data_IF_841561210602
#
_entry.id   IF_841561210602
#
_cell.length_a   1.000
_cell.length_b   1.000
_cell.length_c   1.000
_cell.angle_alpha   90.00
_cell.angle_beta   90.00
_cell.angle_gamma   90.00
#
_symmetry.space_group_name_H-M   'P 1'
#
loop_
_entity.id
_entity.type
_entity.pdbx_description
1 polymer ?
#
# COMPACT_ATOMS: atom_id res chain seq x y z
N UNK A 1 10.36 -22.61 -4.42
CA UNK A 1 9.39 -21.08 -4.47
C UNK A 1 10.36 -20.76 -3.43
N UNK A 2 11.53 -19.37 -3.53
CA UNK A 2 12.10 -19.14 -2.89
C UNK A 2 11.12 -17.55 -2.67
N UNK A 3 10.91 -17.41 -1.06
CA UNK A 3 10.00 -16.00 -0.33
C UNK A 3 10.63 -15.11 -0.58
N UNK A 4 10.01 -13.81 -1.33
CA UNK A 4 10.12 -12.45 -1.40
C UNK A 4 9.51 -11.40 -0.34
N UNK A 5 10.31 -11.49 0.47
CA UNK A 5 9.54 -10.48 1.38
C UNK A 5 10.94 -10.05 2.36
N UNK A 6 10.66 -8.98 3.15
CA UNK A 6 11.95 -8.20 3.96
C UNK A 6 12.25 -9.20 5.10
N UNK A 7 11.66 -10.31 5.94
CA UNK A 7 12.40 -11.30 6.78
C UNK A 7 13.78 -11.80 6.09
N UNK A 8 13.39 -11.94 4.56
CA UNK A 8 14.40 -12.73 3.68
C UNK A 8 15.49 -12.28 2.73
N UNK A 9 15.47 -10.71 2.90
CA UNK A 9 15.85 -9.49 2.79
C UNK A 9 17.16 -9.28 3.41
N UNK A 10 18.05 -8.55 2.35
CA UNK A 10 18.91 -8.51 3.76
C UNK A 10 19.02 -7.31 4.65
N UNK A 11 19.25 -8.13 5.84
CA UNK A 11 19.05 -7.21 6.83
C UNK A 11 19.34 -7.91 8.12
N UNK A 12 18.64 -8.20 9.46
CA UNK A 12 18.28 -8.55 10.28
C UNK A 12 19.26 -8.09 12.25
N UNK A 13 19.16 -8.98 12.93
CA UNK A 13 20.01 -8.72 14.20
C UNK A 13 20.65 -9.83 14.08
N UNK A 14 21.92 -8.82 14.29
CA UNK A 14 23.16 -10.03 14.93
C UNK A 14 22.97 -10.57 16.36
N UNK A 15 22.30 -11.65 16.13
CA UNK A 15 21.89 -12.54 17.59
C UNK A 15 22.61 -13.80 17.23
N UNK A 16 23.98 -13.49 16.75
CA UNK A 16 24.81 -14.88 16.89
C UNK A 16 25.75 -14.89 18.43
N UNK A 17 26.18 -14.05 19.22
CA UNK A 17 26.45 -13.88 20.39
C UNK A 17 25.28 -14.09 21.43
N UNK A 18 25.16 -14.98 22.08
CA UNK A 18 24.02 -14.99 23.16
C UNK A 18 24.33 -14.66 24.40
N UNK A 19 25.74 -13.76 25.21
CA UNK A 19 25.91 -13.19 25.77
C UNK A 19 25.72 -11.62 25.61
N UNK A 20 25.54 -11.20 24.53
CA UNK A 20 24.96 -10.08 23.64
C UNK A 20 23.64 -9.71 24.46
N UNK A 21 23.91 -8.77 25.12
CA UNK A 21 21.75 -8.59 25.42
C UNK A 21 21.09 -7.27 24.95
N UNK A 22 21.96 -6.52 24.04
CA UNK A 22 22.28 -5.67 22.95
C UNK A 22 22.09 -6.05 21.49
N UNK A 23 22.01 -7.00 21.03
CA UNK A 23 22.37 -7.35 20.12
C UNK A 23 22.38 -6.07 19.06
N UNK A 24 23.37 -6.10 18.05
CA UNK A 24 22.78 -4.88 17.15
C UNK A 24 22.08 -5.13 15.87
N UNK A 25 21.18 -4.26 15.28
CA UNK A 25 20.21 -4.39 14.34
C UNK A 25 20.52 -3.48 12.97
N UNK A 26 20.62 -4.23 11.72
CA UNK A 26 20.34 -3.26 10.50
C UNK A 26 19.72 -2.60 10.50
N UNK A 27 19.93 -1.01 10.37
CA UNK A 27 18.80 -0.18 10.58
C UNK A 27 17.57 0.29 9.71
N UNK A 28 18.10 -0.38 8.54
CA UNK A 28 17.04 -0.10 6.77
C UNK A 28 16.05 -1.61 7.21
N UNK A 29 16.48 -2.57 7.93
CA UNK A 29 15.39 -4.05 7.49
C UNK A 29 16.19 -4.60 9.20
N UNK A 30 15.04 -3.92 10.16
CA UNK A 30 15.31 -5.19 11.77
C UNK A 30 15.25 -6.80 11.56
N UNK A 31 14.26 -7.14 10.44
CA UNK A 31 13.06 -8.25 10.31
C UNK A 31 14.04 -8.98 9.68
N UNK A 32 15.12 -8.79 8.60
CA UNK A 32 16.05 -9.34 7.69
C UNK A 32 16.53 -10.56 7.83
N UNK A 33 18.00 -11.03 7.12
CA UNK A 33 18.84 -11.69 7.57
C UNK A 33 19.89 -11.08 6.62
N UNK A 34 21.28 -12.39 6.39
CA UNK A 34 22.17 -11.85 5.83
C UNK A 34 23.65 -10.99 6.27
N UNK A 35 23.06 -10.23 7.59
CA UNK A 35 23.55 -8.71 8.04
C UNK A 35 24.59 -9.60 9.51
N UNK A 36 25.81 -9.49 9.84
CA UNK A 36 26.34 -9.16 10.51
C UNK A 36 27.45 -8.64 11.27
N UNK A 37 27.73 -8.41 12.67
CA UNK A 37 29.31 -7.26 13.16
C UNK A 37 30.00 -8.97 12.79
N UNK A 38 31.45 -7.28 12.12
CA UNK A 38 32.76 -8.38 12.42
C UNK A 38 33.19 -9.42 13.62
N UNK A 39 32.78 -8.94 14.38
CA UNK A 39 33.12 -9.85 15.99
C UNK A 39 32.32 -11.30 15.88
N UNK A 40 31.76 -11.25 15.49
CA UNK A 40 30.68 -12.60 14.74
C UNK A 40 31.29 -13.67 13.45
N UNK A 41 32.25 -12.70 13.26
CA UNK A 41 32.43 -13.55 11.85
C UNK A 41 33.09 -15.41 11.88
N UNK A 42 33.20 -15.69 13.13
CA UNK A 42 33.59 -17.31 13.67
C UNK A 42 32.09 -17.88 13.41
N UNK A 43 30.64 -16.93 13.99
CA UNK A 43 29.90 -17.85 13.83
C UNK A 43 28.79 -17.56 12.57
N UNK A 44 29.42 -17.33 11.60
CA UNK A 44 28.42 -17.23 10.36
C UNK A 44 28.53 -18.26 9.44
N UNK A 45 29.61 -18.68 9.57
CA UNK A 45 29.42 -20.33 8.85
C UNK A 45 28.17 -20.99 9.10
N UNK A 46 27.60 -21.38 7.55
CA UNK A 46 26.22 -22.27 7.64
C UNK A 46 24.72 -21.33 7.68
N UNK A 47 24.61 -19.80 8.37
CA UNK A 47 24.15 -19.30 8.07
C UNK A 47 23.29 -19.21 6.67
N UNK A 48 22.05 -18.23 6.66
CA UNK A 48 21.26 -18.22 5.55
C UNK A 48 22.00 -16.99 4.99
N UNK A 49 21.74 -17.01 3.14
CA UNK A 49 21.70 -15.73 2.86
C UNK A 49 20.49 -14.80 2.57
N UNK A 50 20.57 -13.91 2.42
CA UNK A 50 19.18 -13.06 1.94
C UNK A 50 18.91 -13.81 0.69
N UNK A 51 17.40 -14.08 -0.15
CA UNK A 51 17.01 -14.18 -1.23
C UNK A 51 17.46 -13.23 -2.45
N UNK A 52 17.66 -12.19 -2.06
CA UNK A 52 17.15 -10.75 -2.88
C UNK A 52 17.97 -9.81 -2.66
N UNK A 53 18.52 -9.38 -3.69
CA UNK A 53 19.88 -8.14 -3.72
C UNK A 53 19.28 -6.75 -4.59
N UNK A 54 19.64 -5.63 -4.33
CA UNK A 54 19.52 -4.84 -5.46
C UNK A 54 20.31 -4.80 -6.95
N UNK A 55 19.58 -4.13 -8.11
CA UNK A 55 20.12 -4.57 -9.09
C UNK A 55 21.33 -3.75 -9.11
N UNK A 56 22.86 -4.48 -9.97
CA UNK A 56 24.12 -3.94 -9.68
C UNK A 56 24.49 -3.34 -8.65
N UNK A 57 23.96 -4.22 -7.12
CA UNK A 57 24.43 -4.21 -5.71
C UNK A 57 24.85 -5.52 -5.62
N UNK A 58 25.73 -6.51 -5.70
CA UNK A 58 26.14 -7.58 -5.60
C UNK A 58 26.57 -8.20 -3.98
N UNK A 59 26.04 -8.59 -2.85
CA UNK A 59 26.14 -8.88 -1.63
C UNK A 59 27.42 -10.41 -1.80
N UNK A 60 27.77 -9.50 -1.38
CA UNK A 60 29.65 -10.10 -0.93
C UNK A 60 30.30 -10.63 -0.07
N UNK A 61 29.82 -9.84 1.33
CA UNK A 61 30.38 -9.86 2.77
C UNK A 61 28.99 -9.68 3.20
N UNK A 62 28.87 -10.56 4.72
CA UNK A 62 28.32 -10.56 5.19
C UNK A 62 28.22 -8.92 6.28
N UNK A 63 29.15 -7.90 6.17
CA UNK A 63 29.79 -7.30 6.99
C UNK A 63 29.12 -6.01 6.50
N UNK A 64 28.46 -6.07 5.19
CA UNK A 64 28.54 -5.14 3.85
C UNK A 64 26.87 -3.90 4.48
N UNK A 65 27.07 -2.90 3.83
CA UNK A 65 26.03 -1.78 4.25
C UNK A 65 25.08 -2.13 2.78
N UNK A 66 24.50 -3.10 2.34
CA UNK A 66 23.48 -3.29 1.29
C UNK A 66 21.82 -2.77 1.16
N UNK A 67 21.59 -2.49 0.20
CA UNK A 67 19.86 -1.97 0.33
C UNK A 67 18.68 -3.31 0.97
N UNK A 68 18.42 -3.48 1.03
CA UNK A 68 17.27 -4.43 1.47
C UNK A 68 16.17 -3.75 0.53
N UNK A 69 15.90 -5.53 -0.17
CA UNK A 69 15.36 -5.53 -1.45
C UNK A 69 13.77 -6.48 -1.19
N UNK A 70 12.48 -6.10 -1.44
CA UNK A 70 11.68 -6.74 -1.36
C UNK A 70 10.17 -6.11 -1.90
N UNK A 71 9.15 -6.65 -2.34
CA UNK A 71 7.86 -6.14 -2.66
C UNK A 71 7.03 -5.94 -1.69
N UNK A 72 7.03 -6.78 -0.27
CA UNK A 72 6.14 -6.37 0.86
C UNK A 72 6.38 -4.84 1.25
N UNK A 73 5.51 -4.38 2.50
CA UNK A 73 5.85 -3.70 2.67
C UNK A 73 6.54 -2.81 3.58
N UNK A 74 7.04 -1.80 4.13
CA UNK A 74 8.12 -1.36 4.69
C UNK A 74 7.29 -1.44 6.31
N UNK A 75 8.40 -1.55 7.08
CA UNK A 75 7.48 -0.83 9.32
C UNK A 75 7.79 0.07 8.94
N UNK A 76 6.78 0.73 9.80
CA UNK A 76 6.65 1.93 10.32
C UNK A 76 7.53 2.36 10.97
N UNK A 77 8.52 2.02 11.83
CA UNK A 77 10.03 2.11 12.42
C UNK A 77 11.09 2.50 11.70
N UNK A 78 11.02 2.28 10.46
CA UNK A 78 12.06 1.86 9.47
C UNK A 78 12.23 3.59 9.47
N UNK A 79 13.72 3.67 8.85
CA UNK A 79 14.69 5.01 7.79
C UNK A 79 13.32 4.84 6.62
N UNK A 80 12.67 5.79 6.20
CA UNK A 80 12.14 5.96 5.52
C UNK A 80 10.45 5.81 5.34
N UNK A 81 10.25 5.46 6.79
CA UNK A 81 9.19 6.55 7.22
C UNK A 81 8.96 6.75 8.62
N UNK A 82 9.61 6.25 9.36
CA UNK A 82 9.68 6.96 11.01
C UNK A 82 9.99 8.33 11.03
N UNK A 83 10.77 9.09 9.86
CA UNK A 83 11.10 10.69 10.18
C UNK A 83 9.70 11.60 9.69
N UNK A 84 8.43 10.70 9.33
CA UNK A 84 7.10 11.45 8.88
C UNK A 84 6.04 11.12 10.00
N UNK A 85 6.76 10.35 11.56
CA UNK A 85 6.18 9.98 12.32
C UNK A 85 5.65 11.58 12.66
N UNK A 86 5.96 12.35 12.87
CA UNK A 86 6.14 13.68 13.57
C UNK A 86 6.90 13.89 15.00
N UNK A 87 6.64 14.80 15.64
CA UNK A 87 7.57 14.95 17.37
C UNK A 87 6.90 14.60 18.29
N UNK A 88 6.88 13.40 19.04
CA UNK A 88 5.90 13.67 20.35
C UNK A 88 7.01 13.76 21.80
N UNK A 89 7.26 14.93 21.64
CA UNK A 89 7.73 15.14 22.93
C UNK A 89 6.81 16.21 24.65
N UNK A 90 6.69 16.39 25.14
CA UNK A 90 6.75 17.28 26.63
C UNK A 90 5.15 17.80 25.83
N UNK A 91 5.95 18.64 25.30
CA UNK A 91 5.45 19.57 24.37
C UNK A 91 3.56 19.66 23.94
N UNK A 92 3.53 18.16 23.30
CA UNK A 92 3.00 17.50 22.33
C UNK A 92 1.52 16.74 23.19
N UNK A 93 2.25 16.52 24.96
CA UNK A 93 1.73 16.06 26.02
C UNK A 93 1.00 16.45 26.34
N UNK A 94 1.38 18.27 26.39
CA UNK A 94 1.01 18.98 27.68
C UNK A 94 -0.51 20.12 26.51
N UNK A 95 -0.34 20.05 25.37
CA UNK A 95 -0.63 21.19 24.45
C UNK A 95 -1.55 20.14 23.25
N UNK A 96 -1.23 19.10 22.66
CA UNK A 96 -1.48 18.99 21.40
C UNK A 96 -2.46 17.35 21.78
N UNK A 97 -1.82 16.28 22.21
CA UNK A 97 -2.84 15.47 22.28
C UNK A 97 -3.83 15.41 22.79
N UNK A 98 -4.89 14.71 22.36
CA UNK A 98 -4.75 13.86 21.60
C UNK A 98 -4.39 13.37 19.61
N UNK A 99 -4.66 14.50 19.95
CA UNK A 99 -4.03 14.76 17.96
C UNK A 99 -2.69 14.42 17.50
N UNK A 100 -2.34 14.16 15.87
CA UNK A 100 -1.24 14.05 15.41
C UNK A 100 -0.06 15.41 15.93
N UNK A 101 0.89 15.24 15.89
CA UNK A 101 1.58 16.26 16.23
C UNK A 101 1.48 17.16 14.42
N UNK A 102 2.14 18.78 15.12
CA UNK A 102 1.80 19.46 13.66
C UNK A 102 2.85 19.36 12.64
N UNK A 103 3.58 18.56 12.85
CA UNK A 103 4.46 18.34 11.76
C UNK A 103 4.63 16.92 11.57
N UNK A 104 3.50 15.93 11.51
CA UNK A 104 3.03 15.11 11.35
C UNK A 104 3.10 14.93 9.68
N UNK A 105 3.23 14.18 8.53
CA UNK A 105 3.38 14.18 7.51
C UNK A 105 2.79 12.35 6.81
N UNK A 106 1.90 12.74 6.58
CA UNK A 106 1.15 11.30 5.61
C UNK A 106 1.61 10.54 5.62
N UNK A 107 3.18 11.01 4.78
CA UNK A 107 3.85 9.90 4.10
C UNK A 107 4.11 8.88 4.69
N UNK A 108 3.80 9.16 6.18
CA UNK A 108 4.13 8.30 7.42
C UNK A 108 3.37 6.89 6.92
N UNK A 109 1.61 7.11 6.47
CA UNK A 109 1.65 5.62 6.09
C UNK A 109 1.79 5.30 4.84
N UNK A 110 2.93 5.86 3.89
CA UNK A 110 3.04 5.09 2.87
C UNK A 110 4.07 4.30 3.34
N UNK A 111 3.47 2.76 2.93
CA UNK A 111 4.11 1.30 3.28
C UNK A 111 4.77 0.68 2.07
N UNK A 112 4.67 1.57 0.38
CA UNK A 112 5.55 0.99 -0.85
C UNK A 112 6.97 2.00 -0.41
N UNK A 113 7.81 1.24 -1.16
CA UNK A 113 9.24 1.86 -1.04
C UNK A 113 9.61 2.70 -2.25
N UNK A 114 10.40 3.79 -2.39
CA UNK A 114 10.16 4.59 -2.94
C UNK A 114 10.13 4.04 -4.42
N UNK A 115 10.90 2.97 -5.07
CA UNK A 115 11.13 2.28 -5.76
C UNK A 115 10.12 1.59 -6.39
N UNK A 116 8.89 1.13 -5.99
CA UNK A 116 7.60 1.04 -5.72
C UNK A 116 6.15 2.06 -5.93
N UNK A 117 6.62 2.89 -6.23
CA UNK A 117 5.68 4.11 -6.00
C UNK A 117 5.75 4.59 -7.50
N UNK A 118 4.31 4.64 -8.07
CA UNK A 118 3.66 5.30 -9.44
C UNK A 118 2.71 6.33 -8.54
N UNK A 119 2.85 7.25 -10.10
CA UNK A 119 1.76 7.97 -10.35
C UNK A 119 0.76 7.45 -10.28
N UNK A 120 -0.76 7.50 -9.89
CA UNK A 120 -1.92 7.13 -9.93
C UNK A 120 -2.17 6.19 -11.29
N UNK A 121 -2.80 5.09 -11.33
CA UNK A 121 -2.96 4.08 -12.21
C UNK A 121 -4.27 4.82 -13.24
N UNK A 122 -4.18 4.59 -14.40
CA UNK A 122 -5.54 5.81 -15.04
C UNK A 122 -5.88 4.30 -15.78
N UNK A 123 -4.99 3.37 -16.29
CA UNK A 123 -5.80 2.40 -16.78
C UNK A 123 -4.94 2.34 -18.01
N UNK A 124 -4.93 1.09 -18.78
CA UNK A 124 -4.08 0.70 -20.13
C UNK A 124 -2.69 0.78 -20.05
N UNK A 125 -2.03 0.70 -18.85
CA UNK A 125 -0.99 0.43 -18.36
C UNK A 125 -0.21 -1.20 -18.95
N UNK A 126 0.54 -1.40 -19.34
CA UNK A 126 0.72 -2.57 -19.58
C UNK A 126 1.80 -2.77 -18.34
N UNK A 127 1.31 -3.85 -17.88
CA UNK A 127 1.71 -4.96 -16.49
C UNK A 127 2.94 -5.91 -16.76
N UNK A 128 3.93 -6.42 -16.49
CA UNK A 128 4.80 -7.47 -16.92
C UNK A 128 5.24 -7.90 -15.54
N UNK A 129 4.67 -9.16 -15.23
CA UNK A 129 5.43 -10.04 -14.13
C UNK A 129 6.60 -11.00 -14.52
N UNK A 130 7.91 -10.95 -14.06
CA UNK A 130 9.17 -11.59 -14.85
C UNK A 130 9.52 -12.66 -13.38
N UNK A 131 9.47 -13.74 -13.37
CA UNK A 131 9.73 -14.64 -12.29
C UNK A 131 9.59 -14.13 -11.16
N UNK A 132 8.03 -14.02 -11.19
CA UNK A 132 7.03 -14.06 -9.92
C UNK A 132 6.00 -15.07 -9.43
N UNK A 133 5.72 -15.53 -10.87
CA UNK A 133 4.68 -16.70 -11.27
C UNK A 133 5.57 -18.07 -11.69
N UNK A 134 4.74 -19.26 -11.46
CA UNK A 134 5.43 -20.30 -11.95
C UNK A 134 5.59 -20.32 -13.79
N UNK A 135 4.70 -19.30 -14.61
CA UNK A 135 4.57 -19.27 -15.52
C UNK A 135 5.78 -18.79 -16.16
N UNK A 136 6.71 -18.33 -15.29
CA UNK A 136 8.04 -17.38 -15.76
C UNK A 136 7.81 -15.88 -16.42
N UNK A 137 6.71 -16.15 -17.19
CA UNK A 137 6.24 -14.19 -17.66
C UNK A 137 5.14 -14.49 -17.59
N UNK A 138 4.26 -13.31 -16.96
CA UNK A 138 2.60 -13.06 -17.14
C UNK A 138 2.77 -11.47 -17.30
N UNK A 139 1.47 -11.11 -18.14
CA UNK A 139 1.37 -9.72 -18.88
C UNK A 139 -0.02 -9.56 -19.03
N UNK A 140 -0.88 -8.40 -18.73
CA UNK A 140 -1.78 -8.23 -19.41
C UNK A 140 -1.87 -6.02 -19.18
N UNK A 141 -3.09 -6.19 -19.77
CA UNK A 141 -3.40 -4.53 -19.89
C UNK A 141 -4.44 -3.91 -18.38
N UNK A 142 -3.88 -3.19 -18.17
CA UNK A 142 -4.70 -2.57 -16.73
C UNK A 142 -6.00 -2.23 -16.88
N UNK A 143 -6.99 -2.06 -16.60
CA UNK A 143 -8.12 -2.05 -17.30
C UNK A 143 -8.36 -0.27 -16.67
N UNK A 144 -9.61 0.42 -16.98
CA UNK A 144 -9.53 1.48 -17.10
C UNK A 144 -10.17 1.64 -15.65
N UNK A 145 -9.20 2.69 -14.70
CA UNK A 145 -9.30 2.41 -13.12
C UNK A 145 -10.13 3.58 -12.78
N UNK A 146 -10.28 4.88 -13.61
CA UNK A 146 -11.36 5.87 -13.09
C UNK A 146 -12.51 5.50 -12.78
N UNK A 147 -12.89 6.16 -11.10
CA UNK A 147 -13.94 5.69 -10.36
C UNK A 147 -14.77 6.86 -10.31
N UNK A 148 -16.38 7.07 -11.22
CA UNK A 148 -17.35 8.11 -10.95
C UNK A 148 -17.37 7.53 -8.96
N UNK A 149 -17.74 8.70 -8.36
CA UNK A 149 -18.44 8.44 -6.57
C UNK A 149 -18.64 9.69 -6.82
N UNK A 150 -20.37 9.32 -6.24
CA UNK A 150 -20.88 10.45 -5.40
C UNK A 150 -21.46 10.87 -4.01
N UNK A 151 -21.03 11.26 -2.74
CA UNK A 151 -21.32 11.27 -1.81
C UNK A 151 -22.60 12.06 -1.30
N UNK A 152 -23.65 11.75 -0.40
CA UNK A 152 -24.78 12.24 -0.51
C UNK A 152 -24.39 12.69 0.97
N UNK A 153 -24.87 14.40 1.94
CA UNK A 153 -25.01 14.55 2.88
C UNK A 153 -27.07 14.79 2.95
N UNK A 154 -27.78 14.13 3.27
CA UNK A 154 -29.10 13.95 2.66
C UNK A 154 -29.58 14.29 1.40
N UNK A 155 -29.92 15.15 1.05
CA UNK A 155 -30.10 15.94 -0.71
C UNK A 155 -28.97 16.72 -1.13
N UNK A 156 -28.00 16.42 -0.59
CA UNK A 156 -26.92 17.78 -1.34
C UNK A 156 -25.71 16.74 -1.37
N UNK A 157 -25.24 16.97 -3.17
CA UNK A 157 -23.90 15.88 -3.00
C UNK A 157 -22.52 16.61 -2.02
N UNK A 158 -22.73 15.99 -1.28
CA UNK A 158 -21.34 16.38 -0.70
C UNK A 158 -20.01 16.28 -1.47
N UNK A 159 -20.16 15.19 -1.93
CA UNK A 159 -18.85 15.01 -3.59
C UNK A 159 -19.18 14.69 -4.11
N UNK A 160 -18.94 14.46 -5.27
CA UNK A 160 -18.91 14.63 -6.84
C UNK A 160 -18.00 14.58 -7.48
N UNK A 161 -17.28 13.24 -7.69
CA UNK A 161 -15.89 13.68 -8.63
C UNK A 161 -15.42 12.46 -9.01
N UNK A 162 -14.82 11.90 -10.01
CA UNK A 162 -13.99 10.81 -10.47
C UNK A 162 -12.10 10.55 -9.96
N UNK A 163 -12.49 8.99 -8.74
CA UNK A 163 -11.37 9.09 -8.38
C UNK A 163 -9.96 7.67 -8.75
N UNK A 164 -9.02 8.40 -8.95
CA UNK A 164 -7.62 6.83 -9.39
C UNK A 164 -7.85 6.25 -8.13
N UNK A 165 -7.20 5.09 -8.42
CA UNK A 165 -6.49 4.27 -7.06
C UNK A 165 -5.65 4.82 -7.01
N UNK A 166 -5.40 4.59 -5.51
CA UNK A 166 -4.25 5.16 -4.84
C UNK A 166 -2.93 4.20 -4.54
N UNK A 167 -3.79 2.62 -4.26
CA UNK A 167 -2.78 1.64 -4.28
C UNK A 167 -3.15 0.01 -5.24
N UNK A 168 -2.41 -0.08 -5.70
CA UNK A 168 -2.20 -1.60 -6.59
C UNK A 168 -1.77 -2.34 -5.64
N UNK A 169 -2.02 -3.45 -5.63
CA UNK A 169 -1.69 -4.50 -4.61
C UNK A 169 -1.59 -6.00 -5.94
N UNK A 170 -0.58 -6.96 -5.71
CA UNK A 170 -0.22 -8.14 -6.53
C UNK A 170 -0.30 -9.45 -5.47
N UNK A 171 -1.44 -10.27 -5.72
CA UNK A 171 -1.47 -11.38 -4.74
C UNK A 171 -1.09 -12.57 -6.15
N UNK A 172 0.05 -12.79 -5.98
CA UNK A 172 0.94 -13.85 -7.19
C UNK A 172 0.36 -15.15 -7.09
N UNK A 173 -0.11 -15.58 -5.60
CA UNK A 173 -0.08 -16.85 -5.43
C UNK A 173 -1.73 -17.05 -5.73
N UNK A 174 -2.62 -15.74 -5.78
CA UNK A 174 -3.79 -16.55 -5.87
C UNK A 174 -4.70 -15.85 -7.51
N UNK A 175 -3.12 -15.28 -8.19
CA UNK A 175 -3.24 -14.59 -9.39
C UNK A 175 -3.86 -13.21 -9.54
N UNK A 176 -4.22 -12.72 -8.66
CA UNK A 176 -5.01 -11.48 -8.22
C UNK A 176 -4.57 -10.20 -8.04
N UNK A 177 -5.24 -9.34 -8.80
CA UNK A 177 -4.13 -7.94 -8.62
C UNK A 177 -5.78 -7.04 -8.23
N UNK A 178 -5.50 -6.28 -6.70
CA UNK A 178 -6.65 -5.16 -6.04
C UNK A 178 -6.16 -3.89 -6.53
N UNK A 179 -7.21 -2.94 -6.80
CA UNK A 179 -6.96 -1.48 -6.96
C UNK A 179 -7.81 -0.92 -5.41
N UNK A 180 -7.39 0.31 -5.29
CA UNK A 180 -8.09 0.70 -3.77
C UNK A 180 -8.24 2.17 -3.77
N UNK A 181 -9.05 2.19 -4.16
CA UNK A 181 -9.42 4.00 -4.15
C UNK A 181 -9.82 4.76 -2.72
N UNK A 182 -9.52 5.93 -2.67
CA UNK A 182 -10.01 6.30 -1.15
C UNK A 182 -10.60 7.99 -1.58
N UNK A 183 -11.08 8.29 -1.01
CA UNK A 183 -11.96 9.83 -0.58
C UNK A 183 -12.07 10.59 0.77
N UNK A 184 -11.22 11.54 0.87
CA UNK A 184 -11.19 12.10 2.54
C UNK A 184 -12.80 12.96 2.24
N UNK A 185 -13.90 13.25 3.45
CA UNK A 185 -14.78 13.80 3.25
C UNK A 185 -14.67 14.61 4.74
N UNK A 186 -14.43 16.03 5.44
CA UNK A 186 -14.41 16.52 6.35
C UNK A 186 -15.83 16.26 6.98
N UNK A 187 -15.93 15.69 8.55
CA UNK A 187 -17.43 15.37 9.57
C UNK A 187 -17.51 16.89 9.66
N UNK A 188 -19.22 17.44 9.84
CA UNK A 188 -19.77 18.64 10.26
C UNK A 188 -20.09 18.42 11.78
N UNK A 189 -20.86 17.09 11.58
CA UNK A 189 -21.95 16.55 13.17
C UNK A 189 -21.65 15.58 13.38
N UNK A 190 -21.62 14.58 12.87
CA UNK A 190 -21.68 13.45 13.06
C UNK A 190 -21.26 12.34 12.12
N UNK A 191 -20.91 11.15 12.01
CA UNK A 191 -20.60 9.87 10.64
C UNK A 191 -21.99 9.58 10.13
N UNK A 192 -22.84 9.90 10.81
CA UNK A 192 -24.30 9.74 10.20
C UNK A 192 -24.85 11.05 9.45
N UNK A 193 -23.93 12.19 9.03
CA UNK A 193 -24.47 13.15 7.79
C UNK A 193 -24.12 13.00 6.49
N UNK A 194 -23.54 11.75 6.41
CA UNK A 194 -23.41 10.70 4.86
C UNK A 194 -24.19 9.49 5.09
N UNK A 195 -25.70 10.07 4.36
CA UNK A 195 -26.83 9.04 4.01
C UNK A 195 -27.01 8.32 2.59
N UNK A 196 -25.55 8.42 1.66
CA UNK A 196 -25.95 7.48 0.48
C UNK A 196 -24.69 7.87 0.16
N UNK A 197 -23.90 6.89 -1.00
CA UNK A 197 -22.91 6.88 -1.73
C UNK A 197 -23.18 6.05 -3.10
N UNK A 198 -22.97 7.02 -4.22
CA UNK A 198 -23.23 6.19 -4.92
C UNK A 198 -21.80 5.62 -5.85
N UNK A 199 -21.48 4.78 -6.08
CA UNK A 199 -20.33 3.91 -6.46
C UNK A 199 -20.04 3.43 -8.35
N UNK A 200 -19.61 3.94 -8.81
CA UNK A 200 -19.81 4.16 -10.50
C UNK A 200 -20.55 4.85 -10.68
N UNK A 201 -21.07 5.18 -12.22
CA UNK A 201 -21.98 6.16 -12.89
C UNK A 201 -23.32 5.52 -12.52
N UNK A 202 -23.97 6.65 -12.37
CA UNK A 202 -25.17 6.69 -11.69
C UNK A 202 -26.58 6.19 -13.07
N UNK A 203 -27.30 4.86 -12.97
CA UNK A 203 -28.44 4.72 -13.68
C UNK A 203 -29.35 5.68 -13.90
N UNK A 204 -29.96 6.00 -14.95
CA UNK A 204 -31.05 6.09 -15.30
C UNK A 204 -32.01 6.50 -14.14
N UNK A 205 -32.08 5.13 -13.88
CA UNK A 205 -33.46 4.99 -12.77
C UNK A 205 -32.90 5.76 -10.90
N UNK A 206 -31.92 5.67 -10.60
CA UNK A 206 -31.04 6.37 -9.82
C UNK A 206 -31.14 8.06 -9.90
N UNK A 207 -30.74 8.40 -11.32
CA UNK A 207 -30.80 10.08 -11.57
C UNK A 207 -32.65 10.11 -11.61
N UNK A 208 -33.28 9.64 -12.06
CA UNK A 208 -34.92 9.90 -11.78
C UNK A 208 -35.47 9.86 -10.49
N UNK A 209 -34.95 9.11 -10.04
CA UNK A 209 -35.29 9.17 -8.27
C UNK A 209 -34.81 10.06 -7.37
N UNK A 210 -33.84 10.32 -7.76
CA UNK A 210 -33.02 11.33 -7.23
C UNK A 210 -34.28 13.06 -7.37
N UNK A 211 -34.33 13.30 -9.29
CA UNK A 211 -34.87 14.44 -9.09
C UNK A 211 -36.03 14.18 -8.95
N UNK A 212 -36.77 13.19 -8.78
CA UNK A 212 -38.08 13.06 -7.78
C UNK A 212 -38.06 13.30 -6.75
N UNK A 213 -37.27 13.40 -5.88
CA UNK A 213 -37.02 13.18 -4.66
C UNK A 213 -37.63 11.84 -4.07
N UNK A 214 -37.60 10.82 -4.47
CA UNK A 214 -37.99 9.56 -3.91
C UNK A 214 -36.60 8.52 -3.38
N UNK A 215 -37.10 7.87 -2.72
CA UNK A 215 -36.19 6.75 -2.52
C UNK A 215 -35.90 5.54 -3.54
N UNK A 216 -35.09 5.73 -4.30
CA UNK A 216 -34.00 4.30 -4.69
C UNK A 216 -33.73 3.26 -4.15
N UNK A 217 -34.12 1.87 -4.35
CA UNK A 217 -33.51 0.57 -3.89
C UNK A 217 -32.91 0.20 -5.36
N UNK A 218 -31.58 -0.26 -5.07
CA UNK A 218 -31.19 -0.81 -6.22
C UNK A 218 -31.10 -2.21 -5.52
N UNK A 219 -31.88 -3.24 -7.13
CA UNK A 219 -31.62 -4.86 -6.58
C UNK A 219 -30.17 -5.34 -6.52
N UNK A 220 -29.87 -5.51 -5.35
CA UNK A 220 -28.11 -6.09 -6.08
C UNK A 220 -28.13 -7.48 -7.02
N UNK A 221 -29.34 -7.97 -7.50
CA UNK A 221 -29.21 -9.32 -7.91
C UNK A 221 -29.10 -8.87 -9.29
N UNK A 222 -29.81 -8.00 -10.12
CA UNK A 222 -30.43 -7.85 -11.81
C UNK A 222 -29.31 -7.34 -12.38
N UNK A 223 -28.92 -8.11 -13.20
CA UNK A 223 -27.66 -7.67 -14.11
C UNK A 223 -27.73 -6.45 -15.06
N UNK A 224 -26.73 -5.86 -15.02
CA UNK A 224 -26.74 -4.48 -15.86
C UNK A 224 -26.91 -4.66 -17.23
N UNK A 225 -28.04 -4.11 -17.48
CA UNK A 225 -28.64 -4.27 -19.33
C UNK A 225 -27.16 -3.61 -19.95
N UNK A 226 -26.40 -4.48 -20.37
CA UNK A 226 -25.72 -3.54 -21.36
C UNK A 226 -26.50 -2.49 -22.55
N UNK A 227 -26.45 -1.40 -22.45
CA UNK A 227 -26.80 -0.62 -23.43
C UNK A 227 -26.42 -1.07 -24.88
N UNK A 228 -27.41 -1.77 -25.67
CA UNK A 228 -27.21 -1.88 -27.30
C UNK A 228 -26.02 -0.99 -27.66
N UNK A 229 -24.64 -1.16 -27.84
CA UNK A 229 -24.32 -0.10 -28.83
C UNK A 229 -25.24 -1.32 -29.83
N UNK A 230 -25.89 0.14 -30.75
CA UNK A 230 -26.43 0.38 -31.76
C UNK A 230 -25.36 0.75 -33.02
N UNK A 231 -24.80 -0.11 -33.67
CA UNK A 231 -24.09 0.22 -34.84
C UNK A 231 -24.58 -0.27 -36.18
N UNK A 232 -25.01 0.56 -36.49
CA UNK A 232 -25.39 0.38 -38.19
C UNK A 232 -24.51 0.18 -39.03
#
# INVERSE_FOLDING_TARGET
KLPISYDVAWGGVDRLDPEDKLPASYKYNPVGTGWSRTKNQRLIPGLRLPNTQAVNEEIRSPFGDYKPMSFGPMGRGWPGRIEYGGTYDQNWIDNIFPFLPPDFDERYFQMAPPDQQIDHPRGGEDVVLINLTPAGKESFRMPATALPLTLFKGREKAFVGELLPDTVLFDLERRRFSLVWRVQQRLQRTILDFSECWIGPPTPGMQRAYAKRKRYIRKFNTPLRDEEHEAA
#
